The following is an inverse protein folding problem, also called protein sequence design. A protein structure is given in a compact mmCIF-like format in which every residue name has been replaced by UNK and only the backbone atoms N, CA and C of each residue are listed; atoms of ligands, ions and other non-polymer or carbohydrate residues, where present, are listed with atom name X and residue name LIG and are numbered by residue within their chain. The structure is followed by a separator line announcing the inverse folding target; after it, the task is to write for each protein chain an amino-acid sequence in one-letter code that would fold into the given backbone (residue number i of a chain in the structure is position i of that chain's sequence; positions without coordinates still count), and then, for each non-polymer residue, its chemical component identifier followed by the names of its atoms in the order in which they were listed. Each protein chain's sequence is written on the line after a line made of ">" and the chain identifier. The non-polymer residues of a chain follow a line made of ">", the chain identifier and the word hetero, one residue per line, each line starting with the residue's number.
data_IF_449483289771
#
_entry.id   IF_449483289771
#
_cell.length_a   1.000
_cell.length_b   1.000
_cell.length_c   1.000
_cell.angle_alpha   90.00
_cell.angle_beta   90.00
_cell.angle_gamma   90.00
#
_symmetry.space_group_name_H-M   'P 1'
#
loop_
_entity.id
_entity.type
_entity.pdbx_description
1 polymer ?
#
# COMPACT_ATOMS: atom_id res chain seq x y z
N UNK A 1 35.49 35.24 21.72
CA UNK A 1 34.87 34.10 21.72
C UNK A 1 33.29 34.32 21.30
N UNK A 2 33.33 34.33 19.94
CA UNK A 2 32.16 34.88 19.00
C UNK A 2 31.05 33.71 18.86
N UNK A 3 30.00 33.78 19.14
CA UNK A 3 28.89 32.50 19.23
C UNK A 3 28.42 32.27 17.96
N UNK A 4 29.17 30.65 17.42
CA UNK A 4 28.83 30.44 15.97
C UNK A 4 26.71 30.30 15.72
N UNK A 5 26.61 30.75 14.87
CA UNK A 5 25.28 30.90 14.18
C UNK A 5 24.61 29.51 14.48
N UNK A 6 23.82 28.90 14.79
CA UNK A 6 22.90 28.27 15.26
C UNK A 6 22.36 28.34 13.50
N UNK A 7 22.33 27.31 12.91
CA UNK A 7 21.51 26.71 11.50
C UNK A 7 19.99 26.41 12.06
N UNK A 8 19.07 27.58 11.71
CA UNK A 8 17.74 27.57 11.62
C UNK A 8 17.15 26.41 10.40
N UNK A 9 17.04 25.18 11.33
CA UNK A 9 16.04 23.96 10.50
C UNK A 9 15.28 24.57 10.40
N UNK A 10 14.76 24.58 9.13
CA UNK A 10 13.38 24.87 8.65
C UNK A 10 12.68 24.03 8.79
N UNK A 11 11.53 23.80 8.72
CA UNK A 11 10.47 23.43 9.62
C UNK A 11 10.27 22.18 8.24
N UNK A 12 10.44 20.62 8.15
CA UNK A 12 9.98 20.06 7.70
C UNK A 12 8.51 20.06 7.09
N UNK A 13 8.19 20.31 6.14
CA UNK A 13 7.44 20.46 4.89
C UNK A 13 6.14 19.18 5.84
N UNK A 14 4.92 19.81 6.23
CA UNK A 14 4.18 18.91 6.37
C UNK A 14 3.48 17.88 5.23
N UNK A 15 3.55 16.58 5.69
CA UNK A 15 3.24 15.65 4.49
C UNK A 15 2.59 15.51 3.23
N UNK A 16 1.23 16.35 3.49
CA UNK A 16 0.55 16.96 2.12
C UNK A 16 0.82 17.37 1.39
N UNK A 17 2.29 18.05 1.32
CA UNK A 17 2.50 19.08 0.65
C UNK A 17 3.43 18.27 -0.44
N UNK A 18 4.74 17.20 -0.28
CA UNK A 18 5.51 16.65 -0.64
C UNK A 18 4.36 15.84 -1.73
N UNK A 19 3.27 14.82 -1.25
CA UNK A 19 2.17 14.26 -2.27
C UNK A 19 2.06 14.71 -3.64
N UNK A 20 1.38 16.22 -2.85
CA UNK A 20 0.80 17.37 -4.18
C UNK A 20 1.88 17.00 -5.14
N UNK A 21 3.23 17.66 -4.47
CA UNK A 21 4.16 17.92 -5.97
C UNK A 21 5.00 16.80 -6.79
N UNK A 22 4.47 15.83 -6.80
CA UNK A 22 4.63 14.69 -7.32
C UNK A 22 3.54 14.02 -8.27
N UNK A 23 2.45 14.83 -8.22
CA UNK A 23 1.17 14.76 -9.09
C UNK A 23 1.86 15.49 -10.53
N UNK A 24 2.16 16.31 -10.32
CA UNK A 24 2.68 16.90 -11.79
C UNK A 24 3.27 16.27 -12.69
N UNK A 25 3.98 15.42 -12.12
CA UNK A 25 4.79 14.55 -13.41
C UNK A 25 4.15 13.68 -14.16
N UNK A 26 2.93 13.20 -13.18
CA UNK A 26 1.95 12.04 -14.14
C UNK A 26 1.13 13.20 -15.42
N UNK A 27 1.42 14.74 -15.14
CA UNK A 27 1.34 15.05 -16.33
C UNK A 27 1.30 15.48 -17.99
N UNK A 28 2.45 14.60 -17.79
CA UNK A 28 3.44 14.65 -19.14
C UNK A 28 2.70 12.96 -19.37
N UNK A 29 1.95 12.48 -18.85
CA UNK A 29 2.08 10.95 -19.38
C UNK A 29 0.28 10.31 -19.31
N UNK A 30 -0.32 11.84 -19.25
CA UNK A 30 -1.53 11.57 -19.24
C UNK A 30 -2.65 10.12 -20.00
N UNK A 31 -2.22 9.87 -21.25
CA UNK A 31 -2.70 9.13 -22.14
C UNK A 31 -2.27 7.90 -21.26
N UNK A 32 -1.17 7.19 -20.88
CA UNK A 32 -0.79 6.38 -19.86
C UNK A 32 -1.23 5.89 -18.39
N UNK A 33 -1.69 6.86 -17.97
CA UNK A 33 -2.22 7.06 -16.70
C UNK A 33 -3.96 6.75 -17.10
N UNK A 34 -4.27 7.37 -18.14
CA UNK A 34 -5.79 6.98 -18.33
C UNK A 34 -6.13 5.81 -18.77
N UNK A 35 -5.26 5.53 -19.41
CA UNK A 35 -5.51 3.31 -20.07
C UNK A 35 -5.18 2.68 -18.65
N UNK A 36 -3.93 3.21 -18.33
CA UNK A 36 -4.16 2.31 -16.61
C UNK A 36 -5.11 2.54 -15.47
N UNK A 37 -5.79 3.59 -15.25
CA UNK A 37 -6.87 4.36 -14.29
C UNK A 37 -8.26 3.40 -15.37
N UNK A 38 -8.36 3.18 -16.80
CA UNK A 38 -9.52 2.27 -17.58
C UNK A 38 -8.92 0.62 -17.16
N UNK A 39 -8.24 0.39 -17.28
CA UNK A 39 -8.21 -1.08 -17.01
C UNK A 39 -8.07 -1.42 -15.57
N UNK A 40 -7.64 -0.79 -14.58
CA UNK A 40 -8.10 -0.94 -13.20
C UNK A 40 -9.32 -0.84 -12.87
N UNK A 41 -10.36 0.15 -13.65
CA UNK A 41 -11.44 0.30 -13.73
C UNK A 41 -12.16 -1.09 -14.11
N UNK A 42 -12.04 -1.39 -15.15
CA UNK A 42 -12.23 -2.97 -15.79
C UNK A 42 -12.41 -3.67 -14.81
N UNK A 43 -10.67 -4.14 -14.23
CA UNK A 43 -10.46 -5.21 -13.46
C UNK A 43 -11.90 -5.22 -12.25
N UNK A 44 -11.71 -3.53 -11.90
CA UNK A 44 -12.41 -3.63 -10.47
C UNK A 44 -14.21 -3.77 -10.89
N UNK A 45 -14.74 -3.16 -11.82
CA UNK A 45 -15.94 -3.48 -12.10
C UNK A 45 -16.32 -5.19 -12.74
N UNK A 46 -15.03 -5.78 -13.33
CA UNK A 46 -15.76 -7.43 -13.37
C UNK A 46 -15.42 -8.26 -12.15
N UNK A 47 -14.62 -7.78 -11.16
CA UNK A 47 -15.06 -8.42 -9.92
C UNK A 47 -16.11 -8.07 -9.34
N UNK A 48 -16.77 -6.92 -9.31
CA UNK A 48 -18.20 -6.87 -8.47
C UNK A 48 -19.25 -7.27 -9.35
N UNK A 49 -19.01 -7.35 -11.03
CA UNK A 49 -20.09 -8.08 -11.76
C UNK A 49 -19.76 -9.60 -11.09
N UNK A 50 -18.58 -10.43 -11.26
CA UNK A 50 -18.10 -11.42 -10.99
C UNK A 50 -19.12 -11.66 -9.25
N UNK A 51 -18.97 -10.77 -8.25
CA UNK A 51 -19.25 -11.30 -7.30
C UNK A 51 -20.49 -11.38 -6.81
N UNK A 52 -21.37 -10.42 -7.81
CA UNK A 52 -22.92 -9.84 -7.50
C UNK A 52 -23.56 -11.03 -8.39
N UNK A 53 -23.39 -11.38 -9.43
CA UNK A 53 -23.35 -12.83 -10.56
C UNK A 53 -23.32 -13.75 -9.72
N UNK A 54 -22.65 -14.26 -9.20
CA UNK A 54 -21.90 -15.50 -8.28
C UNK A 54 -23.24 -15.45 -7.00
N UNK A 55 -23.33 -14.26 -6.41
CA UNK A 55 -23.86 -14.45 -5.37
C UNK A 55 -26.17 -14.75 -5.47
N UNK A 56 -26.17 -13.84 -6.88
CA UNK A 56 -27.10 -13.77 -6.98
C UNK A 56 -27.77 -15.34 -7.67
N UNK A 57 -26.56 -15.92 -8.36
CA UNK A 57 -26.89 -17.25 -9.05
C UNK A 57 -26.86 -18.50 -7.95
N UNK A 58 -26.45 -18.17 -6.57
CA UNK A 58 -26.56 -19.33 -5.47
C UNK A 58 -27.82 -18.87 -4.66
N UNK A 59 -27.61 -17.60 -4.57
CA UNK A 59 -29.55 -17.75 -4.23
C UNK A 59 -30.33 -18.02 -4.97
N UNK A 60 -30.47 -17.72 -6.05
CA UNK A 60 -31.89 -18.31 -6.60
C UNK A 60 -31.72 -19.85 -6.51
N UNK A 61 -30.25 -20.34 -6.82
CA UNK A 61 -30.36 -21.96 -7.07
C UNK A 61 -30.78 -22.74 -5.67
N UNK A 62 -30.57 -22.07 -4.96
CA UNK A 62 -30.75 -22.66 -3.14
C UNK A 62 -32.48 -21.61 -3.02
N UNK A 63 -33.09 -21.36 -3.81
CA UNK A 63 -34.70 -20.70 -3.50
C UNK A 63 -35.06 -21.43 -4.12
N UNK A 64 -34.58 -21.28 -5.63
CA UNK A 64 -35.72 -22.11 -6.61
C UNK A 64 -35.51 -23.63 -6.68
N UNK A 65 -34.40 -24.06 -5.73
CA UNK A 65 -34.02 -25.78 -6.37
C UNK A 65 -33.86 -26.08 -7.65
N UNK A 66 -32.88 -25.34 -8.45
CA UNK A 66 -32.78 -25.42 -9.57
C UNK A 66 -31.03 -24.76 -9.97
N UNK A 67 -30.91 -25.82 -10.39
CA UNK A 67 -29.11 -25.57 -11.43
C UNK A 67 -29.54 -24.15 -12.11
N UNK A 68 -28.25 -23.46 -12.11
CA UNK A 68 -27.57 -22.14 -12.63
C UNK A 68 -28.05 -22.61 -14.01
N UNK A 69 -28.61 -21.49 -15.10
CA UNK A 69 -28.80 -21.66 -16.60
C UNK A 69 -27.40 -21.75 -17.07
N UNK A 70 -27.22 -22.92 -18.00
CA UNK A 70 -25.74 -23.12 -18.94
C UNK A 70 -25.34 -21.92 -19.34
N UNK A 71 -26.09 -20.35 -20.14
CA UNK A 71 -25.76 -19.37 -20.33
C UNK A 71 -25.31 -18.59 -19.02
N UNK A 72 -25.96 -18.73 -17.75
CA UNK A 72 -24.75 -17.52 -16.73
C UNK A 72 -24.00 -18.34 -16.24
N UNK A 73 -23.47 -20.02 -16.12
CA UNK A 73 -21.64 -19.83 -16.41
C UNK A 73 -21.20 -19.67 -17.48
N UNK A 74 -21.77 -19.93 -18.58
CA UNK A 74 -20.60 -19.28 -19.44
C UNK A 74 -20.47 -17.79 -19.12
N UNK A 75 -21.63 -16.84 -18.92
CA UNK A 75 -21.19 -15.28 -18.55
C UNK A 75 -20.35 -15.34 -17.22
N UNK A 76 -20.24 -16.02 -16.22
CA UNK A 76 -19.30 -16.23 -15.43
C UNK A 76 -18.08 -16.65 -15.66
N UNK A 77 -17.88 -17.18 -16.02
CA UNK A 77 -16.28 -17.85 -17.01
C UNK A 77 -16.04 -16.72 -17.98
N UNK A 78 -16.32 -15.80 -18.75
CA UNK A 78 -16.39 -14.87 -18.92
C UNK A 78 -16.06 -13.96 -18.49
N UNK A 79 -17.11 -13.32 -17.43
CA UNK A 79 -16.03 -12.32 -16.65
C UNK A 79 -14.93 -12.79 -15.66
N UNK A 80 -14.46 -14.20 -15.21
CA UNK A 80 -13.02 -14.55 -15.08
C UNK A 80 -12.19 -14.19 -15.82
N UNK A 81 -12.15 -14.75 -16.99
CA UNK A 81 -11.24 -14.63 -18.34
C UNK A 81 -11.00 -12.90 -18.59
N UNK A 82 -12.21 -12.25 -18.32
CA UNK A 82 -12.20 -10.96 -18.79
C UNK A 82 -11.21 -9.85 -17.12
N UNK A 83 -11.61 -10.45 -16.30
CA UNK A 83 -10.69 -10.20 -15.15
C UNK A 83 -8.93 -10.60 -15.27
N UNK A 84 -9.10 -11.84 -15.38
CA UNK A 84 -7.92 -12.29 -15.82
C UNK A 84 -7.02 -11.59 -16.81
N UNK A 85 -7.21 -11.48 -17.71
CA UNK A 85 -7.00 -10.52 -18.29
C UNK A 85 -6.52 -8.79 -18.10
N UNK A 86 -7.73 -8.50 -17.73
CA UNK A 86 -8.00 -6.70 -17.20
C UNK A 86 -6.57 -6.46 -16.18
N UNK A 87 -6.40 -7.79 -15.15
CA UNK A 87 -5.57 -7.69 -14.01
C UNK A 87 -3.75 -7.77 -14.50
N UNK A 88 -4.05 -8.46 -16.11
CA UNK A 88 -2.77 -8.71 -16.30
C UNK A 88 -2.21 -7.46 -17.15
N UNK A 89 -3.36 -6.70 -17.82
CA UNK A 89 -3.01 -5.62 -18.52
C UNK A 89 -3.17 -4.17 -17.60
N UNK A 90 -3.68 -4.54 -16.18
CA UNK A 90 -3.46 -3.24 -15.51
C UNK A 90 -1.82 -3.37 -14.77
N UNK A 91 -1.56 -4.47 -14.76
CA UNK A 91 -0.09 -4.58 -13.98
C UNK A 91 1.04 -4.07 -14.75
N UNK A 92 0.67 -4.59 -16.45
CA UNK A 92 1.71 -4.32 -17.20
C UNK A 92 1.84 -2.53 -17.80
N UNK A 93 0.50 -1.80 -17.54
CA UNK A 93 0.36 -0.63 -17.79
C UNK A 93 0.90 0.54 -16.89
N UNK A 94 0.64 -0.62 -15.41
CA UNK A 94 1.03 0.53 -14.00
C UNK A 94 2.65 0.26 -14.44
N UNK A 95 3.45 -0.56 -14.73
CA UNK A 95 4.49 -0.60 -13.93
C UNK A 95 5.30 -0.13 -15.20
N UNK A 96 5.00 -0.06 -16.55
CA UNK A 96 5.29 0.63 -17.75
C UNK A 96 5.64 2.36 -17.39
N UNK A 97 4.22 2.77 -16.55
CA UNK A 97 4.02 4.03 -16.37
C UNK A 97 5.02 4.38 -14.84
N UNK A 98 5.25 3.43 -14.14
CA UNK A 98 6.26 3.38 -12.74
C UNK A 98 7.75 3.78 -13.21
N UNK A 99 7.78 2.73 -14.60
CA UNK A 99 9.32 3.02 -14.73
C UNK A 99 9.54 4.33 -15.56
N UNK A 100 8.94 4.78 -16.55
CA UNK A 100 8.84 5.71 -17.47
C UNK A 100 8.51 7.10 -16.49
N UNK A 101 8.13 7.03 -15.32
CA UNK A 101 8.41 8.57 -14.24
C UNK A 101 9.55 8.73 -13.50
N UNK A 102 9.85 7.09 -13.06
CA UNK A 102 11.09 6.42 -12.36
C UNK A 102 12.44 7.55 -13.27
N UNK A 103 12.18 7.01 -13.98
CA UNK A 103 13.77 7.27 -15.04
C UNK A 103 13.82 8.78 -15.23
N UNK A 104 12.51 9.24 -15.36
CA UNK A 104 12.36 11.00 -15.62
C UNK A 104 12.94 11.25 -14.03
N UNK A 105 12.71 11.17 -12.91
CA UNK A 105 12.94 11.42 -11.98
C UNK A 105 14.30 11.56 -11.70
N UNK A 106 15.12 9.92 -12.29
CA UNK A 106 16.64 9.76 -11.72
C UNK A 106 17.18 10.65 -12.47
N UNK A 107 16.70 11.54 -13.68
CA UNK A 107 17.64 12.56 -14.13
C UNK A 107 17.89 13.81 -13.55
N UNK A 108 16.40 14.34 -12.80
CA UNK A 108 15.91 15.15 -13.02
C UNK A 108 17.24 15.43 -11.34
N UNK A 109 17.42 14.34 -10.63
CA UNK A 109 17.71 14.34 -8.94
C UNK A 109 19.39 13.95 -9.62
N UNK A 110 19.72 13.52 -10.58
CA UNK A 110 21.28 13.42 -11.11
C UNK A 110 21.69 15.01 -11.16
N UNK A 111 20.45 15.63 -12.57
CA UNK A 111 21.14 17.24 -13.01
C UNK A 111 21.01 17.66 -11.72
N UNK A 112 19.94 18.01 -10.78
CA UNK A 112 19.83 18.62 -9.17
C UNK A 112 21.32 18.26 -8.88
N UNK A 113 21.55 17.52 -8.42
CA UNK A 113 23.08 17.17 -8.02
C UNK A 113 24.34 17.57 -8.28
N UNK A 114 24.41 17.22 -9.66
CA UNK A 114 25.53 17.63 -10.55
C UNK A 114 25.40 19.36 -10.56
N UNK A 115 24.62 19.95 -10.54
CA UNK A 115 24.43 21.85 -10.34
C UNK A 115 24.92 21.91 -8.85
N UNK A 116 24.73 21.40 -7.81
CA UNK A 116 25.02 21.46 -6.49
C UNK A 116 26.09 21.10 -6.00
N UNK A 117 26.79 20.90 -6.66
CA UNK A 117 28.19 20.39 -6.53
C UNK A 117 29.13 21.16 -6.17
N UNK A 118 29.89 22.02 -6.36
CA UNK A 118 30.70 22.75 -6.15
C UNK A 118 30.40 23.82 -4.37
N UNK A 119 29.36 23.91 -4.02
CA UNK A 119 29.16 24.24 -2.96
C UNK A 119 28.18 24.51 -1.58
N UNK A 120 27.61 22.90 -1.72
CA UNK A 120 26.83 22.40 -0.53
C UNK A 120 27.55 20.57 -0.45
N UNK A 121 28.57 20.09 -1.34
CA UNK A 121 28.90 18.72 -0.68
C UNK A 121 30.13 18.82 0.39
N UNK A 122 30.33 19.86 1.01
CA UNK A 122 31.14 19.77 2.42
C UNK A 122 30.82 18.83 3.34
N UNK A 123 31.30 17.32 3.57
CA UNK A 123 31.11 16.91 4.39
C UNK A 123 30.68 15.01 4.51
N UNK A 124 30.11 15.01 3.03
CA UNK A 124 29.19 13.95 2.66
C UNK A 124 30.11 13.57 0.80
N UNK A 125 30.15 11.97 0.78
CA UNK A 125 30.58 11.71 -0.39
C UNK A 125 29.06 11.66 -1.42
N UNK A 126 29.58 12.30 -2.28
CA UNK A 126 28.37 12.78 -3.45
C UNK A 126 27.72 11.46 -3.75
N UNK A 127 28.65 9.94 -4.16
CA UNK A 127 27.78 9.20 -4.12
C UNK A 127 26.75 8.50 -2.99
N UNK A 128 26.99 8.67 -1.94
CA UNK A 128 26.25 8.50 -0.70
C UNK A 128 25.00 8.94 -0.94
N UNK A 129 25.10 10.36 -0.92
CA UNK A 129 23.65 11.65 -1.78
C UNK A 129 23.26 10.92 -2.74
N UNK A 130 23.84 10.58 -4.12
CA UNK A 130 23.07 10.02 -4.74
C UNK A 130 22.53 8.45 -4.59
N UNK A 131 23.20 7.78 -4.24
CA UNK A 131 22.40 6.29 -3.71
C UNK A 131 21.42 6.59 -3.16
N UNK A 132 21.25 7.40 -1.60
CA UNK A 132 20.30 7.46 -1.08
C UNK A 132 19.24 8.20 -2.04
N UNK A 133 19.14 9.22 -2.53
CA UNK A 133 18.09 10.07 -3.51
C UNK A 133 17.42 9.07 -4.81
N UNK A 134 18.62 7.89 -5.19
CA UNK A 134 18.02 7.18 -6.36
C UNK A 134 17.33 6.36 -5.45
N UNK A 135 17.30 5.34 -4.16
CA UNK A 135 16.92 4.98 -3.25
C UNK A 135 15.02 5.49 -3.15
N UNK A 136 15.32 6.48 -2.53
CA UNK A 136 14.03 7.36 -2.55
C UNK A 136 12.94 7.82 -3.31
N UNK A 137 14.05 7.77 -4.77
CA UNK A 137 13.22 7.42 -6.21
C UNK A 137 12.39 6.15 -6.75
N UNK A 138 13.24 5.05 -6.12
CA UNK A 138 13.12 3.74 -6.25
C UNK A 138 11.75 3.51 -5.18
N UNK A 139 11.68 4.06 -4.15
CA UNK A 139 10.69 4.04 -3.20
C UNK A 139 9.29 4.28 -3.56
N UNK A 140 9.24 5.26 -4.88
CA UNK A 140 7.94 6.03 -5.66
C UNK A 140 7.57 5.28 -6.87
N UNK A 141 8.32 4.04 -6.77
CA UNK A 141 7.47 2.83 -7.83
C UNK A 141 6.23 2.86 -7.10
N UNK A 142 5.75 1.75 -5.74
CA UNK A 142 4.37 1.78 -5.39
C UNK A 142 3.58 2.53 -5.16
N UNK A 143 4.08 3.99 -5.36
CA UNK A 143 2.67 5.13 -5.82
C UNK A 143 2.29 4.78 -6.79
N UNK A 144 3.24 5.33 -7.78
CA UNK A 144 3.23 5.27 -9.18
C UNK A 144 2.27 4.14 -9.67
N UNK A 145 2.68 2.76 -9.58
CA UNK A 145 2.67 1.66 -10.35
C UNK A 145 1.13 0.98 -10.06
N UNK A 146 0.54 1.35 -8.01
CA UNK A 146 -0.60 0.77 -7.69
C UNK A 146 -1.46 1.84 -7.04
N UNK A 147 -0.70 3.02 -6.24
CA UNK A 147 -1.68 3.62 -5.54
C UNK A 147 -2.54 4.28 -6.28
N UNK A 148 -2.07 5.39 -7.36
CA UNK A 148 -3.13 5.92 -8.02
C UNK A 148 -4.13 5.56 -8.93
N UNK A 149 -3.78 4.16 -9.72
CA UNK A 149 -4.71 3.71 -10.79
C UNK A 149 -5.75 3.25 -9.81
N UNK A 150 -5.24 2.76 -8.79
CA UNK A 150 -6.40 1.66 -8.29
C UNK A 150 -7.22 2.43 -7.05
N UNK A 151 -6.33 3.81 -6.83
CA UNK A 151 -7.35 4.62 -5.58
C UNK A 151 -8.39 5.34 -6.52
N UNK A 152 -7.85 5.42 -7.55
CA UNK A 152 -9.12 6.25 -9.13
C UNK A 152 -10.08 5.53 -9.39
N UNK A 153 -9.54 4.11 -9.54
CA UNK A 153 -10.69 3.06 -9.81
C UNK A 153 -11.49 2.81 -8.44
N UNK A 154 -11.26 2.59 -7.73
CA UNK A 154 -12.06 2.00 -5.79
C UNK A 154 -12.39 3.61 -6.03
N UNK A 155 -12.27 4.58 -6.19
CA UNK A 155 -12.92 6.03 -5.62
C UNK A 155 -14.36 5.73 -6.79
N UNK A 156 -14.61 5.65 -8.05
CA UNK A 156 -14.85 5.37 -8.97
C UNK A 156 -16.41 4.40 -8.97
N UNK A 157 -15.78 3.10 -8.52
CA UNK A 157 -16.15 1.81 -8.23
C UNK A 157 -17.21 1.84 -6.93
N UNK A 158 -16.66 2.44 -6.29
CA UNK A 158 -17.51 2.76 -4.57
C UNK A 158 -18.73 3.82 -4.55
N UNK A 159 -18.05 4.62 -5.48
CA UNK A 159 -19.76 6.39 -6.38
C UNK A 159 -20.27 5.56 -7.24
N UNK A 160 -20.29 4.65 -8.08
CA UNK A 160 -20.78 3.75 -9.09
C UNK A 160 -21.85 3.15 -7.69
N UNK A 161 -21.58 1.91 -7.26
CA UNK A 161 -21.91 0.93 -5.94
C UNK A 161 -22.95 1.62 -5.39
N UNK A 162 -22.29 2.43 -4.78
CA UNK A 162 -23.32 3.64 -3.71
C UNK A 162 -24.46 4.54 -4.30
N UNK A 163 -24.28 4.53 -5.93
CA UNK A 163 -25.33 5.45 -6.80
C UNK A 163 -26.50 4.40 -6.85
N UNK A 164 -26.01 3.15 -7.15
CA UNK A 164 -26.94 2.04 -7.75
C UNK A 164 -27.68 1.67 -6.23
N UNK A 165 -26.76 1.43 -5.34
CA UNK A 165 -27.43 1.19 -3.96
C UNK A 165 -28.58 2.16 -3.63
N UNK A 166 -28.11 3.37 -3.35
CA UNK A 166 -29.05 4.34 -3.34
C UNK A 166 -30.46 4.62 -4.48
N UNK A 167 -30.66 4.20 -5.35
CA UNK A 167 -31.40 3.92 -6.69
C UNK A 167 -32.11 2.59 -6.31
N UNK A 168 -32.08 1.84 -5.41
CA UNK A 168 -32.90 0.71 -5.18
C UNK A 168 -33.56 1.09 -3.87
N UNK A 169 -32.77 1.57 -2.98
CA UNK A 169 -33.72 2.12 -1.42
C UNK A 169 -32.67 3.15 -0.84
N UNK A 170 -32.61 4.49 -0.56
CA UNK A 170 -32.12 5.26 0.27
C UNK A 170 -31.65 4.74 1.54
N UNK A 171 -32.59 3.68 2.29
CA UNK A 171 -32.33 3.39 3.08
C UNK A 171 -30.48 2.43 3.20
N UNK A 172 -30.87 1.43 2.47
CA UNK A 172 -29.32 0.61 2.19
C UNK A 172 -28.52 1.56 2.47
N UNK A 173 -28.10 2.32 1.83
CA UNK A 173 -26.99 3.44 2.50
C UNK A 173 -26.66 3.11 3.55
N UNK A 174 -27.99 3.54 4.58
CA UNK A 174 -27.24 3.19 6.35
C UNK A 174 -26.45 2.24 6.88
N UNK A 175 -26.62 0.75 6.08
CA UNK A 175 -25.33 -0.24 6.71
C UNK A 175 -24.44 0.04 5.90
N UNK A 176 -24.23 0.55 4.35
CA UNK A 176 -22.58 0.91 3.96
C UNK A 176 -21.91 1.50 4.02
N UNK A 177 -22.57 2.93 4.35
CA UNK A 177 -21.72 4.05 4.93
C UNK A 177 -21.00 4.55 5.62
N UNK A 178 -21.35 3.99 6.78
CA UNK A 178 -20.69 3.78 8.33
C UNK A 178 -19.61 3.13 7.82
N UNK A 179 -19.88 1.61 7.53
CA UNK A 179 -18.50 0.98 7.22
C UNK A 179 -17.64 1.07 6.22
N UNK A 180 -17.79 1.52 4.57
CA UNK A 180 -17.34 2.51 4.31
C UNK A 180 -16.32 3.46 4.50
N UNK A 181 -17.08 4.40 5.40
CA UNK A 181 -16.07 5.96 6.05
C UNK A 181 -15.29 5.13 7.05
N UNK A 182 -15.66 4.05 7.60
CA UNK A 182 -14.63 3.73 8.83
C UNK A 182 -13.35 2.74 8.15
N UNK A 183 -13.72 2.11 7.21
CA UNK A 183 -12.40 1.74 6.23
C UNK A 183 -11.95 2.77 5.23
N UNK A 184 -11.69 3.62 5.30
CA UNK A 184 -11.20 4.92 4.74
C UNK A 184 -10.27 5.52 5.82
N UNK A 185 -10.78 5.81 6.71
CA UNK A 185 -10.50 6.46 8.02
C UNK A 185 -9.51 4.86 8.60
N UNK A 186 -9.67 3.99 8.83
CA UNK A 186 -8.74 3.06 9.62
C UNK A 186 -7.39 3.19 8.96
N UNK A 187 -6.67 3.54 8.04
CA UNK A 187 -5.67 3.81 7.95
C UNK A 187 -4.59 5.04 8.48
N UNK A 188 -5.39 6.33 8.84
CA UNK A 188 -5.45 7.63 9.52
C UNK A 188 -5.53 7.14 10.61
N UNK A 189 -6.46 6.23 11.27
CA UNK A 189 -6.59 6.16 12.88
C UNK A 189 -5.50 5.35 12.90
N UNK A 190 -4.64 4.65 12.65
CA UNK A 190 -4.28 4.03 13.10
C UNK A 190 -2.30 4.10 12.46
N UNK A 191 -1.73 5.38 11.46
CA UNK A 191 -1.07 6.14 11.03
C UNK A 191 -0.21 5.90 12.51
N UNK A 192 -0.05 6.33 13.62
CA UNK A 192 0.75 6.50 14.39
C UNK A 192 1.31 5.68 15.55
N UNK A 193 0.12 4.86 15.57
CA UNK A 193 0.64 3.19 15.58
C UNK A 193 1.26 2.72 14.39
N UNK A 194 1.10 2.89 13.34
CA UNK A 194 2.14 2.20 12.70
C UNK A 194 3.77 2.79 12.43
N UNK A 195 3.39 3.95 12.20
CA UNK A 195 4.88 4.61 12.70
C UNK A 195 5.92 4.18 13.49
N UNK A 196 5.15 4.18 14.96
CA UNK A 196 5.62 3.56 16.43
C UNK A 196 5.99 2.29 16.24
N UNK A 197 5.62 1.29 15.68
CA UNK A 197 5.25 -0.45 15.22
C UNK A 197 6.86 -0.23 14.27
N UNK A 198 6.66 0.45 13.02
CA UNK A 198 7.84 0.52 12.35
C UNK A 198 9.18 0.78 13.05
N UNK A 199 9.30 1.68 13.86
CA UNK A 199 10.19 2.21 14.39
C UNK A 199 10.72 1.31 15.22
N UNK A 200 9.84 0.82 16.04
CA UNK A 200 10.76 -0.38 16.77
C UNK A 200 10.99 -1.51 16.03
N UNK A 201 10.74 -2.15 14.83
CA UNK A 201 11.18 -2.93 13.89
C UNK A 201 12.75 -2.28 13.12
N UNK A 202 12.77 -1.07 12.60
CA UNK A 202 13.68 -0.59 12.26
C UNK A 202 14.81 -0.66 13.19
N UNK A 203 14.62 0.00 14.44
CA UNK A 203 15.73 -0.21 15.54
C UNK A 203 16.11 -0.98 15.95
N UNK A 204 15.68 -2.48 16.00
CA UNK A 204 15.57 -3.39 16.25
C UNK A 204 16.32 -4.36 15.93
N UNK A 205 16.27 -3.75 13.86
CA UNK A 205 17.18 -4.13 13.29
C UNK A 205 18.89 -3.20 12.94
N UNK A 206 18.75 -2.29 12.92
CA UNK A 206 19.87 -1.42 12.97
C UNK A 206 20.83 -1.97 13.88
N UNK A 207 20.32 -2.34 15.33
CA UNK A 207 21.02 -2.93 16.23
C UNK A 207 21.46 -4.44 16.32
N UNK A 208 21.00 -5.27 15.56
CA UNK A 208 20.97 -6.33 14.77
C UNK A 208 22.39 -6.16 13.84
N UNK A 209 22.64 -5.14 12.76
CA UNK A 209 23.11 -4.81 11.94
C UNK A 209 24.12 -4.68 12.49
N UNK A 210 24.44 -3.90 13.35
CA UNK A 210 25.41 -3.46 14.36
C UNK A 210 26.12 -4.41 14.52
N UNK A 211 25.79 -5.37 15.65
CA UNK A 211 26.56 -6.44 16.21
C UNK A 211 27.02 -7.35 14.97
N UNK A 212 26.33 -7.73 13.94
CA UNK A 212 27.16 -8.15 12.57
C UNK A 212 28.05 -7.73 12.45
N UNK A 213 27.86 -6.55 12.13
CA UNK A 213 29.02 -5.78 11.12
C UNK A 213 30.83 -5.79 12.18
N UNK A 214 30.41 -5.50 13.56
CA UNK A 214 31.23 -5.39 14.45
C UNK A 214 31.70 -7.19 14.91
N UNK A 215 30.47 -7.74 14.78
CA UNK A 215 31.48 -9.02 14.99
C UNK A 215 31.90 -9.68 13.52
N UNK A 216 31.45 -9.59 12.35
CA UNK A 216 32.58 -9.30 11.43
C UNK A 216 34.08 -8.86 11.50
N UNK A 217 34.35 -7.76 11.74
CA UNK A 217 35.24 -6.68 11.98
C UNK A 217 36.28 -7.33 13.33
N UNK A 218 35.62 -7.45 14.50
CA UNK A 218 36.36 -7.79 15.33
C UNK A 218 36.71 -9.33 15.73
N UNK A 219 36.44 -10.53 14.52
CA UNK A 219 36.23 -11.64 14.77
C UNK A 219 37.42 -12.15 15.06
N UNK A 220 38.67 -11.68 14.73
CA UNK A 220 40.33 -12.17 14.97
C UNK A 220 40.28 -11.88 16.24
N UNK A 221 39.77 -11.23 17.01
CA UNK A 221 39.76 -10.74 18.41
C UNK A 221 39.26 -11.48 19.23
N UNK A 222 37.67 -12.15 18.60
CA UNK A 222 36.76 -12.69 19.74
C UNK A 222 37.58 -14.56 19.41
N UNK A 223 37.96 -14.74 18.40
CA UNK A 223 38.91 -16.15 18.52
C UNK A 223 39.80 -16.20 19.32
N UNK A 224 40.50 -15.32 19.48
CA UNK A 224 42.00 -15.09 20.53
C UNK A 224 41.64 -14.68 21.75
N UNK A 225 40.43 -14.02 21.77
CA UNK A 225 39.69 -13.88 23.24
C UNK A 225 38.75 -15.14 23.83
N UNK A 226 38.81 -16.45 22.91
CA UNK A 226 37.75 -17.37 23.23
C UNK A 226 35.83 -16.78 23.35
N UNK A 227 36.10 -15.55 23.03
CA UNK A 227 34.73 -14.84 23.69
C UNK A 227 33.57 -15.32 22.47
N UNK A 228 33.62 -16.10 21.40
CA UNK A 228 32.40 -16.38 20.70
C UNK A 228 31.40 -16.64 21.13
N UNK A 229 31.51 -17.25 21.96
CA UNK A 229 29.67 -17.87 22.33
C UNK A 229 29.17 -16.98 22.92
N UNK A 230 29.50 -16.04 24.14
CA UNK A 230 29.08 -15.17 24.24
C UNK A 230 29.18 -13.80 23.42
N UNK A 231 29.45 -13.54 21.76
CA UNK A 231 28.86 -12.54 20.67
C UNK A 231 27.68 -13.73 20.40
N UNK A 232 27.79 -14.55 20.39
CA UNK A 232 26.98 -15.47 19.55
C UNK A 232 25.24 -15.66 20.43
N UNK A 233 25.73 -15.34 21.46
CA UNK A 233 24.71 -15.37 22.65
C UNK A 233 23.68 -13.93 22.40
N UNK A 234 24.71 -12.92 22.38
CA UNK A 234 24.22 -11.46 22.03
C UNK A 234 23.60 -11.73 20.82
N UNK A 235 23.84 -11.98 19.64
CA UNK A 235 23.30 -12.21 17.98
C UNK A 235 22.57 -12.57 18.61
N UNK A 236 21.72 -13.81 18.91
CA UNK A 236 20.71 -14.42 19.45
C UNK A 236 19.88 -13.45 20.36
N UNK A 237 20.17 -12.38 20.84
CA UNK A 237 19.22 -11.99 21.44
C UNK A 237 18.96 -10.68 20.66
N UNK A 238 19.39 -10.08 19.91
CA UNK A 238 18.99 -9.42 19.36
C UNK A 238 18.43 -9.51 18.17
N UNK A 239 18.47 -11.19 17.09
CA UNK A 239 17.43 -11.80 16.45
C UNK A 239 16.49 -11.90 17.33
N UNK A 240 15.84 -12.14 18.74
CA UNK A 240 15.04 -12.41 19.44
C UNK A 240 14.25 -11.27 19.45
N UNK A 241 14.69 -9.86 19.57
CA UNK A 241 14.06 -8.38 19.83
C UNK A 241 13.22 -8.29 18.48
N UNK A 242 14.10 -8.35 17.34
CA UNK A 242 13.50 -8.15 16.20
C UNK A 242 12.20 -9.00 15.72
N UNK A 243 13.14 -10.22 16.10
CA UNK A 243 11.75 -11.39 15.99
C UNK A 243 10.29 -11.08 16.42
N UNK A 244 9.97 -10.42 17.94
CA UNK A 244 9.91 -10.13 18.91
C UNK A 244 8.63 -8.82 18.05
N UNK A 245 9.54 -7.90 17.68
CA UNK A 245 8.95 -6.73 17.17
C UNK A 245 8.08 -7.18 15.61
N UNK A 246 8.82 -7.41 15.16
CA UNK A 246 8.01 -8.08 14.07
C UNK A 246 6.78 -9.06 14.23
N UNK A 247 6.75 -10.44 15.19
CA UNK A 247 5.48 -10.93 15.67
C UNK A 247 4.53 -9.77 16.07
N UNK A 248 4.76 -8.86 16.72
CA UNK A 248 4.32 -7.81 17.10
C UNK A 248 3.26 -6.99 16.08
N UNK A 249 4.35 -6.28 15.64
CA UNK A 249 3.73 -5.39 13.98
C UNK A 249 2.78 -6.84 13.28
N UNK A 250 2.97 -7.83 12.70
CA UNK A 250 2.48 -8.72 11.99
C UNK A 250 0.95 -9.02 13.04
N UNK A 251 0.66 -9.14 14.11
CA UNK A 251 -0.39 -9.54 15.15
C UNK A 251 -1.13 -8.32 15.21
N UNK A 252 -0.93 -7.04 14.95
CA UNK A 252 -1.84 -5.50 14.92
C UNK A 252 -2.06 -5.93 13.82
N UNK A 253 -1.31 -6.28 12.61
CA UNK A 253 -2.29 -6.14 11.15
C UNK A 253 -2.99 -7.32 10.54
N UNK A 254 -2.56 -8.73 11.40
CA UNK A 254 -4.01 -9.52 11.59
C UNK A 254 -5.14 -9.61 11.84
N UNK A 255 -5.11 -9.03 13.34
CA UNK A 255 -6.18 -8.09 13.98
C UNK A 255 -6.79 -7.16 13.43
N UNK A 256 -6.29 -5.94 12.69
CA UNK A 256 -6.79 -5.36 11.86
C UNK A 256 -7.19 -5.39 10.95
N UNK A 257 -6.78 -6.17 10.05
CA UNK A 257 -7.40 -7.40 9.08
C UNK A 257 -8.87 -8.03 9.49
N UNK A 258 -8.82 -8.82 10.24
CA UNK A 258 -9.84 -9.37 10.62
C UNK A 258 -11.08 -8.59 10.95
N UNK A 259 -10.99 -7.50 11.62
CA UNK A 259 -11.83 -6.39 11.91
C UNK A 259 -12.31 -5.88 10.86
N UNK A 260 -11.30 -5.26 9.92
CA UNK A 260 -12.13 -4.85 8.70
C UNK A 260 -12.92 -5.99 7.78
N UNK A 261 -12.28 -7.10 7.96
CA UNK A 261 -13.46 -8.41 7.38
C UNK A 261 -14.65 -8.23 8.14
N UNK A 262 -14.43 -8.23 9.42
CA UNK A 262 -15.68 -8.29 10.15
C UNK A 262 -16.45 -7.29 9.51
N UNK A 263 -16.56 -6.06 9.43
CA UNK A 263 -17.01 -4.93 9.46
C UNK A 263 -17.50 -5.20 8.11
N UNK A 264 -17.13 -5.56 7.06
CA UNK A 264 -17.31 -5.92 5.64
C UNK A 264 -18.47 -6.75 5.68
N UNK A 265 -18.37 -8.14 6.46
CA UNK A 265 -19.45 -8.59 6.67
C UNK A 265 -20.90 -8.23 7.79
N UNK A 266 -20.61 -7.87 8.58
CA UNK A 266 -21.58 -7.15 9.42
C UNK A 266 -22.68 -5.86 8.62
N UNK A 267 -21.91 -5.39 7.38
CA UNK A 267 -22.35 -4.33 6.49
C UNK A 267 -23.26 -5.27 5.27
N UNK A 268 -22.73 -6.35 4.99
CA UNK A 268 -23.23 -7.10 4.07
C UNK A 268 -24.48 -7.80 5.02
N UNK A 269 -24.98 -8.58 5.76
CA UNK A 269 -25.90 -8.81 6.77
C UNK A 269 -26.79 -7.61 7.18
N UNK A 270 -25.88 -6.65 7.20
CA UNK A 270 -27.01 -5.23 7.71
C UNK A 270 -28.19 -4.92 5.81
N UNK A 271 -27.54 -5.06 5.38
CA UNK A 271 -28.05 -4.73 3.54
C UNK A 271 -29.01 -5.90 3.13
N UNK A 272 -28.22 -6.89 3.63
CA UNK A 272 -29.68 -8.36 3.56
C UNK A 272 -31.44 -8.37 4.54
N UNK A 273 -30.39 -7.85 6.06
CA UNK A 273 -31.44 -8.09 6.89
C UNK A 273 -32.82 -6.32 6.78
N UNK A 274 -31.79 -5.17 6.38
CA UNK A 274 -32.71 -4.61 6.03
C UNK A 274 -33.79 -4.44 4.64
N UNK A 275 -33.13 -5.25 3.82
CA UNK A 275 -33.58 -5.44 2.54
C UNK A 275 -35.12 -6.58 2.81
N UNK A 276 -34.92 -7.51 3.58
CA UNK A 276 -35.47 -8.53 3.76
C UNK A 276 -36.92 -7.69 4.67
N UNK A 277 -36.58 -6.75 5.44
CA UNK A 277 -37.64 -5.98 6.13
C UNK A 277 -38.45 -5.05 5.08
N UNK A 278 -37.54 -4.47 4.34
CA UNK A 278 -38.70 -3.92 3.19
C UNK A 278 -39.60 -4.53 2.19
N UNK A 279 -38.89 -5.72 2.32
CA UNK A 279 -39.70 -6.54 1.46
C UNK A 279 -41.02 -7.15 1.78
N UNK A 280 -40.89 -7.48 3.58
CA UNK A 280 -42.08 -7.69 4.12
C UNK A 280 -43.12 -6.52 4.54
#
# INVERSE_FOLDING_TARGET
>A
MTPTPRTTQSPDPAPSGALRSLLPVLGAHRATVLRTCLAALVDQAALVALVTLAAYTVGTAVTEHRPPAPGTVAVLIGLVLLRALATWREMDLSHDLAYRVLAELRVRVFDGLARSAPARIAGRRSGDLAATALGDVEALEFFYAHAIAQLLASGVVLAVSAAVLAALGPWLLLAVVPAALLLIWSPLIEARGRAERGHRTRSALAELSSETVESVDGLRELLMTGSLNRRRARLRSAGRRLARAQRAEQSWETGAGAARDLLVVAAVIGVVAAAAHAAS
#
